data_IF_759076979630
#
_entry.id   IF_759076979630
#
_cell.length_a   1.000
_cell.length_b   1.000
_cell.length_c   1.000
_cell.angle_alpha   90.00
_cell.angle_beta   90.00
_cell.angle_gamma   90.00
#
_symmetry.space_group_name_H-M   'P 1'
#
loop_
_entity.id
_entity.type
_entity.pdbx_description
1 polymer ?
#
# COMPACT_ATOMS: atom_id res chain seq x y z
N UNK A 1 32.61 -15.15 38.21
CA UNK A 1 31.83 -15.48 36.62
C UNK A 1 31.46 -14.23 36.83
N UNK A 2 31.88 -13.45 35.84
CA UNK A 2 31.79 -11.91 35.32
C UNK A 2 30.44 -12.40 34.20
N UNK A 3 29.43 -12.46 34.22
CA UNK A 3 28.47 -12.49 32.65
C UNK A 3 29.59 -12.07 31.22
N UNK A 4 28.85 -12.40 30.36
CA UNK A 4 29.57 -12.24 28.81
C UNK A 4 29.37 -10.57 29.29
N UNK A 5 30.75 -9.77 28.90
CA UNK A 5 30.38 -8.63 28.86
C UNK A 5 29.94 -7.67 27.95
N UNK A 6 28.76 -6.49 28.24
CA UNK A 6 27.87 -5.73 27.19
C UNK A 6 28.90 -5.13 26.04
N UNK A 7 30.24 -4.79 26.27
CA UNK A 7 30.95 -4.11 25.64
C UNK A 7 30.92 -5.38 24.16
N UNK A 8 31.50 -6.80 24.81
CA UNK A 8 31.41 -8.16 23.89
C UNK A 8 30.40 -8.24 22.92
N UNK A 9 29.49 -8.19 23.26
CA UNK A 9 28.00 -8.44 22.93
C UNK A 9 27.70 -7.33 21.46
N UNK A 10 28.22 -5.84 21.97
CA UNK A 10 28.25 -4.81 21.34
C UNK A 10 29.39 -4.94 19.70
N UNK A 11 30.52 -5.04 20.32
CA UNK A 11 31.46 -5.50 19.30
C UNK A 11 30.72 -6.70 18.42
N UNK A 12 30.49 -7.79 18.98
CA UNK A 12 29.86 -9.04 17.87
C UNK A 12 29.02 -8.03 17.29
N UNK A 13 27.81 -7.66 17.51
CA UNK A 13 26.97 -6.72 16.58
C UNK A 13 27.60 -6.05 15.48
N UNK A 14 28.09 -4.76 16.12
CA UNK A 14 28.74 -4.27 14.85
C UNK A 14 29.74 -5.30 13.93
N UNK A 15 30.49 -6.28 14.68
CA UNK A 15 31.30 -7.33 13.11
C UNK A 15 30.20 -7.76 11.86
N UNK A 16 29.02 -8.68 12.83
CA UNK A 16 27.91 -8.97 11.94
C UNK A 16 27.02 -8.21 10.90
N UNK A 17 26.82 -6.63 11.67
CA UNK A 17 26.81 -5.67 10.60
C UNK A 17 27.71 -5.35 9.34
N UNK A 18 28.68 -5.17 9.76
CA UNK A 18 29.62 -4.89 8.58
C UNK A 18 29.82 -6.43 7.74
N UNK A 19 29.82 -7.69 8.41
CA UNK A 19 29.57 -8.74 7.60
C UNK A 19 28.49 -9.02 6.77
N UNK A 20 27.20 -8.75 7.32
CA UNK A 20 26.21 -8.23 6.13
C UNK A 20 26.02 -7.45 5.01
N UNK A 21 26.92 -6.62 5.41
CA UNK A 21 26.98 -5.01 4.25
C UNK A 21 28.17 -5.22 3.45
N UNK A 22 28.66 -6.27 3.99
CA UNK A 22 30.35 -7.11 2.98
C UNK A 22 29.64 -7.60 2.23
N UNK A 23 28.61 -8.55 2.29
CA UNK A 23 27.90 -8.89 1.44
C UNK A 23 26.69 -8.53 0.14
N UNK A 24 26.20 -7.16 0.62
CA UNK A 24 24.98 -6.03 0.40
C UNK A 24 26.06 -5.87 -0.68
N UNK A 25 27.26 -5.13 -0.63
CA UNK A 25 28.41 -4.34 -1.34
C UNK A 25 29.54 -5.04 -2.18
N UNK A 26 29.22 -6.32 -1.90
CA UNK A 26 29.88 -7.42 -3.00
C UNK A 26 31.46 -7.55 -2.41
N UNK A 27 32.06 -6.89 -1.27
CA UNK A 27 33.39 -6.58 -1.31
C UNK A 27 33.65 -8.31 -0.75
N UNK A 28 34.15 -8.90 -1.09
CA UNK A 28 34.51 -10.65 -1.19
C UNK A 28 35.69 -10.57 -0.08
N UNK A 29 36.52 -9.63 -0.27
CA UNK A 29 37.54 -9.45 0.82
C UNK A 29 37.64 -9.40 2.27
N UNK A 30 37.00 -8.10 1.86
CA UNK A 30 36.17 -8.23 3.81
C UNK A 30 35.14 -8.61 3.93
N UNK A 31 34.31 -9.52 3.21
CA UNK A 31 33.40 -10.45 3.61
C UNK A 31 34.25 -12.04 4.25
N UNK A 32 34.98 -12.17 3.53
CA UNK A 32 35.79 -13.78 3.77
C UNK A 32 36.49 -13.02 5.36
N UNK A 33 36.96 -11.95 5.32
CA UNK A 33 38.00 -11.29 6.91
C UNK A 33 36.84 -11.56 7.88
N UNK A 34 35.69 -10.96 7.96
CA UNK A 34 34.50 -10.82 9.18
C UNK A 34 34.28 -12.27 8.93
N UNK A 35 33.48 -12.89 7.87
CA UNK A 35 33.48 -14.06 8.26
C UNK A 35 34.40 -15.46 9.12
N UNK A 36 35.42 -15.40 9.08
CA UNK A 36 36.50 -15.76 9.56
C UNK A 36 36.62 -15.20 11.22
N UNK A 37 36.28 -14.10 11.56
CA UNK A 37 35.93 -13.49 13.04
C UNK A 37 35.25 -13.65 13.55
N UNK A 38 34.22 -14.13 12.77
CA UNK A 38 32.33 -14.48 13.64
C UNK A 38 32.51 -15.94 13.58
N UNK A 39 33.73 -17.25 13.06
CA UNK A 39 33.67 -18.08 13.48
C UNK A 39 34.12 -18.65 14.67
N UNK A 40 33.49 -18.65 14.84
CA UNK A 40 33.77 -19.79 16.64
C UNK A 40 33.73 -21.30 16.52
N UNK A 41 34.30 -21.98 15.54
CA UNK A 41 35.00 -22.74 15.68
C UNK A 41 33.98 -23.72 14.72
N UNK A 42 32.88 -23.63 14.43
CA UNK A 42 31.49 -24.53 13.67
C UNK A 42 32.21 -24.96 12.03
N UNK A 43 32.84 -23.73 11.29
CA UNK A 43 33.05 -23.63 9.68
C UNK A 43 32.80 -22.57 9.39
N UNK A 44 33.50 -21.91 8.08
CA UNK A 44 32.90 -20.38 7.51
C UNK A 44 31.53 -20.80 6.90
N UNK A 45 31.64 -21.99 6.58
CA UNK A 45 30.25 -22.40 5.64
C UNK A 45 28.83 -22.44 7.07
N UNK A 46 29.32 -22.69 8.16
CA UNK A 46 27.61 -22.57 9.10
C UNK A 46 27.88 -21.25 9.56
N UNK A 47 28.99 -20.73 10.03
CA UNK A 47 29.46 -19.34 10.49
C UNK A 47 28.11 -18.75 9.55
N UNK A 48 28.50 -18.95 8.32
CA UNK A 48 27.91 -17.66 7.19
C UNK A 48 26.21 -17.92 7.03
N UNK A 49 26.15 -19.39 7.60
CA UNK A 49 24.87 -19.55 6.77
C UNK A 49 23.93 -19.39 8.37
N UNK A 50 24.42 -19.16 9.51
CA UNK A 50 23.81 -19.04 11.03
C UNK A 50 23.62 -17.09 10.93
N UNK A 51 25.02 -16.48 10.11
CA UNK A 51 24.46 -14.98 10.38
C UNK A 51 23.65 -14.39 9.69
N UNK A 52 22.33 -14.28 10.08
CA UNK A 52 21.04 -13.78 9.66
C UNK A 52 20.97 -12.50 10.28
N UNK A 53 20.42 -11.62 9.80
CA UNK A 53 19.35 -10.23 10.22
C UNK A 53 17.89 -10.89 10.93
N UNK A 54 17.60 -9.74 11.59
CA UNK A 54 16.42 -9.54 12.33
C UNK A 54 14.85 -10.12 11.49
N UNK A 55 15.26 -10.37 10.07
CA UNK A 55 14.14 -10.75 9.03
C UNK A 55 14.41 -11.96 8.92
N UNK A 56 15.67 -12.81 9.22
CA UNK A 56 16.13 -13.79 9.07
C UNK A 56 16.80 -14.19 7.15
N UNK A 57 17.38 -12.84 7.26
CA UNK A 57 17.85 -12.93 5.76
C UNK A 57 19.50 -13.11 5.98
N UNK A 58 19.99 -13.96 5.25
CA UNK A 58 21.34 -14.19 5.38
C UNK A 58 22.14 -13.33 4.01
N UNK A 59 23.50 -13.50 4.07
CA UNK A 59 23.82 -13.07 3.10
C UNK A 59 23.98 -13.08 1.44
N UNK A 60 23.67 -14.53 1.34
CA UNK A 60 22.87 -15.03 -0.69
C UNK A 60 22.22 -14.04 -0.41
N UNK A 61 21.03 -13.63 0.57
CA UNK A 61 19.78 -12.74 0.15
C UNK A 61 20.27 -11.11 0.19
N UNK A 62 21.57 -10.69 0.49
CA UNK A 62 21.99 -9.52 0.18
C UNK A 62 22.53 -9.00 -0.88
N UNK A 63 23.26 -10.54 -0.91
CA UNK A 63 23.87 -10.35 -2.79
C UNK A 63 23.34 -10.55 -3.56
N UNK A 64 22.23 -11.15 -3.38
CA UNK A 64 21.08 -11.15 -4.71
C UNK A 64 20.23 -10.23 -5.06
N UNK A 65 19.76 -9.78 -3.86
CA UNK A 65 19.06 -8.35 -3.92
C UNK A 65 20.00 -7.57 -4.18
N UNK A 66 21.15 -7.18 -4.60
CA UNK A 66 22.17 -5.99 -4.78
C UNK A 66 23.04 -6.36 -6.07
N UNK A 67 22.46 -7.41 -6.68
CA UNK A 67 23.00 -7.75 -7.77
C UNK A 67 24.60 -7.74 -7.85
N UNK A 68 25.39 -8.63 -6.57
CA UNK A 68 26.24 -9.32 -6.41
C UNK A 68 27.04 -10.49 -7.33
N UNK A 69 26.49 -10.68 -8.18
CA UNK A 69 26.65 -12.03 -8.44
C UNK A 69 28.20 -13.11 -8.12
N UNK A 70 29.04 -12.70 -7.97
CA UNK A 70 30.37 -13.57 -7.78
C UNK A 70 30.31 -13.43 -6.23
N UNK A 71 29.64 -12.21 -5.57
CA UNK A 71 29.65 -12.88 -4.04
C UNK A 71 28.48 -14.20 -4.29
N UNK A 72 27.26 -14.19 -4.91
CA UNK A 72 26.24 -15.20 -5.02
C UNK A 72 26.98 -16.71 -5.51
N UNK A 73 28.16 -16.34 -6.40
CA UNK A 73 29.06 -17.69 -6.41
C UNK A 73 29.70 -18.31 -5.50
N UNK A 74 30.40 -17.34 -4.96
CA UNK A 74 31.27 -18.01 -3.55
C UNK A 74 30.38 -18.31 -2.89
N UNK A 75 29.01 -17.61 -2.26
CA UNK A 75 28.43 -18.60 -1.24
C UNK A 75 27.38 -19.63 -2.17
N UNK A 76 27.50 -19.73 -2.72
CA UNK A 76 26.46 -21.18 -3.51
C UNK A 76 27.69 -22.11 -3.87
N UNK A 77 28.45 -21.74 -4.78
CA UNK A 77 29.80 -22.86 -4.91
C UNK A 77 30.54 -22.91 -3.66
N UNK A 78 31.23 -22.50 -3.71
CA UNK A 78 32.33 -22.90 -2.38
C UNK A 78 31.43 -22.89 -1.14
N UNK A 79 30.92 -22.30 -0.47
CA UNK A 79 30.18 -22.44 0.78
C UNK A 79 29.19 -23.50 0.82
N UNK A 80 28.82 -23.81 -0.41
CA UNK A 80 27.25 -24.71 -0.58
C UNK A 80 26.00 -24.29 0.27
N UNK A 81 25.69 -22.54 0.51
CA UNK A 81 24.90 -22.48 1.02
C UNK A 81 23.62 -22.84 0.15
N UNK A 82 22.51 -23.07 1.00
CA UNK A 82 20.99 -24.05 0.55
C UNK A 82 20.61 -22.18 -0.39
N UNK A 83 20.74 -22.59 -1.44
CA UNK A 83 20.15 -21.35 -2.61
C UNK A 83 18.35 -21.15 -2.82
N UNK A 84 17.70 -21.85 -1.87
CA UNK A 84 16.07 -21.78 -1.86
C UNK A 84 16.17 -21.21 -0.39
N UNK A 85 17.31 -20.49 0.63
CA UNK A 85 16.55 -20.54 1.96
C UNK A 85 15.69 -19.18 2.22
N UNK A 86 15.00 -19.68 2.81
CA UNK A 86 13.57 -18.43 3.04
C UNK A 86 13.97 -17.47 4.57
N UNK A 87 13.81 -16.35 3.91
CA UNK A 87 13.85 -15.27 5.39
C UNK A 87 12.47 -15.32 5.89
N UNK A 88 11.93 -14.10 6.78
CA UNK A 88 10.92 -14.19 7.56
C UNK A 88 9.65 -13.95 6.58
N UNK A 89 9.81 -13.44 5.28
CA UNK A 89 8.59 -13.05 4.51
C UNK A 89 8.10 -14.32 3.52
N UNK A 90 9.30 -14.99 3.62
CA UNK A 90 9.46 -16.54 3.10
C UNK A 90 9.98 -15.86 1.43
N UNK A 91 10.96 -15.15 1.43
CA UNK A 91 11.41 -14.34 -0.22
C UNK A 91 12.33 -15.05 -0.09
N UNK A 92 12.84 -15.65 -0.95
CA UNK A 92 14.29 -16.92 -1.68
C UNK A 92 15.09 -15.66 -2.21
N UNK A 93 16.69 -15.94 -1.94
CA UNK A 93 17.51 -15.08 -2.66
C UNK A 93 16.99 -14.73 -4.59
N UNK A 94 16.58 -15.54 -5.31
CA UNK A 94 16.01 -15.53 -6.61
C UNK A 94 15.01 -14.72 -6.57
N UNK A 95 13.90 -14.27 -5.45
CA UNK A 95 13.07 -13.67 -5.41
C UNK A 95 13.12 -11.55 -5.23
N UNK A 96 14.75 -12.25 -3.97
CA UNK A 96 15.51 -10.79 -3.93
C UNK A 96 16.15 -10.22 -5.26
N UNK A 97 16.78 -10.99 -6.12
CA UNK A 97 16.87 -10.49 -7.55
C UNK A 97 16.16 -10.23 -8.43
N UNK A 98 14.96 -11.08 -8.18
CA UNK A 98 13.88 -10.52 -9.65
C UNK A 98 13.26 -9.41 -9.40
N UNK A 99 13.15 -9.08 -8.37
CA UNK A 99 12.31 -7.83 -7.88
C UNK A 99 13.18 -6.46 -7.71
N UNK A 100 14.43 -6.59 -8.02
CA UNK A 100 15.13 -5.64 -8.24
C UNK A 100 15.58 -5.27 -9.72
N UNK A 101 15.57 -6.22 -10.25
CA UNK A 101 15.80 -6.49 -11.95
C UNK A 101 17.29 -6.93 -12.17
N UNK A 102 17.69 -7.75 -11.23
CA UNK A 102 19.27 -8.47 -11.08
C UNK A 102 19.12 -9.52 -12.40
N UNK A 103 18.57 -9.52 -13.58
CA UNK A 103 18.60 -10.39 -14.64
C UNK A 103 19.95 -11.56 -14.26
N UNK A 104 20.97 -10.84 -14.57
CA UNK A 104 22.57 -11.92 -14.51
C UNK A 104 22.42 -12.65 -13.24
N UNK A 105 21.71 -11.89 -11.69
CA UNK A 105 22.04 -13.16 -10.64
C UNK A 105 20.50 -14.13 -10.58
N UNK A 106 19.73 -13.53 -11.00
CA UNK A 106 18.77 -14.17 -10.60
C UNK A 106 18.65 -15.80 -12.14
N UNK A 107 19.09 -15.38 -13.04
CA UNK A 107 19.55 -16.47 -13.98
C UNK A 107 20.60 -17.26 -13.30
N UNK A 108 21.62 -16.62 -13.29
CA UNK A 108 22.87 -17.28 -12.04
C UNK A 108 22.25 -18.44 -10.99
N UNK A 109 21.86 -17.93 -10.22
CA UNK A 109 20.90 -18.58 -9.40
C UNK A 109 20.02 -19.56 -9.66
N UNK A 110 19.03 -19.35 -10.76
CA UNK A 110 18.21 -20.01 -11.25
C UNK A 110 19.05 -21.74 -11.96
N UNK A 111 20.45 -21.38 -12.44
CA UNK A 111 21.56 -22.20 -12.78
C UNK A 111 21.66 -23.20 -12.22
N UNK A 112 22.17 -22.28 -10.84
CA UNK A 112 22.52 -23.37 -9.59
C UNK A 112 21.28 -24.24 -8.74
N UNK A 113 20.20 -24.07 -9.56
CA UNK A 113 19.01 -24.58 -8.68
C UNK A 113 18.15 -23.97 -8.02
N UNK A 114 18.18 -22.56 -8.11
CA UNK A 114 17.01 -21.85 -7.27
C UNK A 114 15.90 -22.50 -7.96
N UNK A 115 14.82 -22.75 -7.34
CA UNK A 115 13.77 -22.51 -7.83
C UNK A 115 12.36 -21.95 -7.86
N UNK A 116 12.23 -21.36 -9.24
CA UNK A 116 11.45 -20.03 -9.92
C UNK A 116 9.94 -19.78 -8.97
N UNK A 117 9.49 -21.22 -8.79
CA UNK A 117 7.90 -21.45 -8.38
C UNK A 117 7.71 -21.77 -7.32
N UNK A 118 9.06 -21.29 -6.16
CA UNK A 118 8.50 -20.83 -4.59
C UNK A 118 8.14 -19.39 -4.46
N UNK A 119 6.61 -19.71 -3.74
CA UNK A 119 6.46 -18.22 -3.70
C UNK A 119 7.15 -17.54 -2.07
N UNK A 120 6.78 -16.29 -2.11
CA UNK A 120 6.53 -15.86 -0.98
C UNK A 120 5.51 -16.08 0.42
N UNK A 121 5.00 -15.20 1.49
CA UNK A 121 3.94 -15.63 2.62
C UNK A 121 3.25 -14.95 1.67
N UNK A 122 3.15 -13.85 0.69
CA UNK A 122 1.51 -13.45 -0.28
C UNK A 122 1.73 -14.22 -1.81
N UNK A 123 2.06 -15.34 -1.79
CA UNK A 123 1.96 -15.99 -3.02
C UNK A 123 3.24 -15.46 -4.38
N UNK A 124 3.69 -14.14 -4.29
CA UNK A 124 4.59 -14.00 -5.07
C UNK A 124 5.91 -14.46 -5.44
N UNK A 125 5.89 -15.02 -6.85
CA UNK A 125 6.58 -15.01 -7.18
C UNK A 125 8.08 -14.75 -8.07
N UNK A 126 9.01 -15.15 -8.59
CA UNK A 126 10.21 -14.14 -9.19
C UNK A 126 9.53 -14.24 -10.46
N UNK A 127 8.35 -14.71 -10.97
CA UNK A 127 7.85 -14.08 -12.49
C UNK A 127 6.88 -13.02 -12.53
N UNK A 128 6.13 -12.69 -11.15
CA UNK A 128 5.41 -11.41 -10.54
C UNK A 128 6.17 -10.07 -10.75
N UNK A 129 7.69 -10.33 -10.38
CA UNK A 129 8.53 -9.01 -9.85
C UNK A 129 9.18 -8.86 -11.68
N UNK A 130 9.40 -10.18 -11.80
CA UNK A 130 9.49 -9.66 -13.46
C UNK A 130 9.09 -9.14 -14.18
N UNK A 131 7.26 -9.56 -14.03
CA UNK A 131 6.45 -8.56 -14.97
C UNK A 131 6.06 -7.48 -14.35
N UNK A 132 5.81 -7.00 -13.19
CA UNK A 132 5.95 -5.82 -12.64
C UNK A 132 6.45 -4.57 -12.90
N UNK A 133 7.85 -5.37 -13.09
CA UNK A 133 9.04 -4.57 -12.91
C UNK A 133 9.77 -3.69 -14.66
N UNK A 134 8.68 -4.86 -15.61
CA UNK A 134 9.42 -4.69 -16.73
C UNK A 134 10.35 -5.22 -17.28
N UNK A 135 10.82 -6.36 -16.30
CA UNK A 135 12.49 -6.91 -16.76
C UNK A 135 11.95 -8.16 -17.73
N UNK A 136 11.55 -7.57 -19.34
CA UNK A 136 11.02 -8.68 -19.95
C UNK A 136 12.32 -9.62 -20.36
N UNK A 137 13.33 -9.49 -20.24
CA UNK A 137 14.71 -10.55 -20.65
C UNK A 137 14.54 -11.76 -19.25
N UNK A 138 14.36 -11.42 -17.99
CA UNK A 138 14.24 -12.21 -17.07
C UNK A 138 13.11 -13.09 -17.42
N UNK A 139 12.07 -12.16 -17.45
CA UNK A 139 10.44 -12.35 -17.58
C UNK A 139 10.20 -13.93 -18.43
N UNK A 140 10.95 -13.92 -19.66
CA UNK A 140 11.40 -14.60 -20.97
C UNK A 140 12.20 -15.73 -20.82
N UNK A 141 13.47 -15.66 -19.46
CA UNK A 141 13.71 -16.92 -19.24
C UNK A 141 13.11 -17.37 -18.11
N UNK A 142 12.40 -16.84 -17.32
CA UNK A 142 11.84 -17.81 -16.49
C UNK A 142 10.17 -18.59 -17.10
N UNK A 143 10.00 -17.83 -17.77
CA UNK A 143 8.85 -18.53 -18.40
C UNK A 143 9.43 -19.97 -19.34
N UNK A 144 10.85 -19.61 -20.27
CA UNK A 144 11.70 -20.67 -20.65
C UNK A 144 11.55 -21.88 -19.44
N UNK A 145 11.91 -21.85 -18.26
CA UNK A 145 12.49 -22.60 -17.48
C UNK A 145 10.47 -23.29 -16.74
N UNK A 146 10.08 -23.16 -17.73
CA UNK A 146 8.39 -24.10 -17.35
C UNK A 146 7.56 -24.01 -16.39
N UNK A 147 7.80 -21.75 -15.71
CA UNK A 147 7.10 -21.37 -14.33
C UNK A 147 5.51 -21.17 -15.42
N UNK A 148 4.86 -21.84 -14.53
CA UNK A 148 3.20 -21.00 -15.22
C UNK A 148 3.02 -19.55 -15.35
N UNK A 149 2.15 -19.00 -16.28
CA UNK A 149 2.41 -17.60 -16.29
C UNK A 149 1.19 -17.26 -15.41
N UNK A 150 0.54 -18.48 -15.40
CA UNK A 150 -1.17 -18.00 -14.63
C UNK A 150 -1.58 -17.93 -13.03
N UNK A 151 0.21 -18.19 -12.57
CA UNK A 151 0.23 -18.03 -11.33
C UNK A 151 -0.37 -17.30 -10.29
N UNK A 152 -0.95 -17.25 -9.15
CA UNK A 152 -1.57 -16.22 -8.16
C UNK A 152 -0.61 -16.34 -7.21
N UNK A 153 -0.74 -14.90 -6.72
CA UNK A 153 -0.34 -14.10 -5.70
C UNK A 153 -1.53 -13.82 -4.79
N UNK A 154 -1.51 -12.42 -3.57
CA UNK A 154 -2.41 -12.35 -3.41
C UNK A 154 -2.93 -10.98 -4.00
N UNK A 155 -2.20 -10.89 -4.33
CA UNK A 155 -2.11 -9.47 -5.48
C UNK A 155 -2.60 -9.72 -7.23
N UNK A 156 -2.57 -10.97 -7.67
CA UNK A 156 -3.15 -11.32 -8.25
C UNK A 156 -1.80 -12.15 -9.24
N UNK A 157 -2.13 -12.50 -10.88
CA UNK A 157 -1.42 -13.05 -11.45
C UNK A 157 0.07 -12.23 -11.91
N UNK A 158 0.84 -12.56 -12.57
CA UNK A 158 2.15 -11.81 -13.01
C UNK A 158 0.97 -10.72 -14.30
N UNK A 159 0.30 -11.23 -15.33
CA UNK A 159 -0.40 -10.00 -16.02
C UNK A 159 -1.39 -9.28 -15.33
N UNK A 160 -1.63 -9.25 -14.35
CA UNK A 160 -2.12 -8.53 -13.47
C UNK A 160 -1.33 -7.34 -13.05
N UNK A 161 0.29 -7.52 -12.47
CA UNK A 161 1.43 -6.90 -11.68
C UNK A 161 1.59 -5.94 -13.23
N UNK A 162 2.02 -6.88 -14.09
CA UNK A 162 2.76 -6.11 -15.64
C UNK A 162 1.65 -5.01 -15.79
N UNK A 163 0.23 -5.10 -16.21
CA UNK A 163 -0.88 -4.51 -16.06
C UNK A 163 -0.72 -3.26 -14.86
N UNK A 164 -1.02 -3.42 -13.90
CA UNK A 164 -1.24 -2.89 -13.25
C UNK A 164 0.37 -1.16 -13.13
N UNK A 165 1.50 -2.08 -13.55
CA UNK A 165 2.30 -0.92 -13.98
C UNK A 165 2.65 -0.74 -14.55
N UNK A 166 1.94 -0.64 -15.76
CA UNK A 166 1.53 0.14 -17.41
C UNK A 166 2.90 -0.85 -18.10
N UNK A 167 3.62 -1.90 -17.90
CA UNK A 167 4.15 -3.03 -18.42
C UNK A 167 4.37 -3.32 -19.82
N UNK A 168 3.62 -2.31 -20.79
CA UNK A 168 3.13 -3.04 -21.86
C UNK A 168 3.99 -4.11 -22.77
N UNK A 169 5.49 -4.40 -22.66
CA UNK A 169 6.40 -5.26 -23.26
C UNK A 169 5.54 -6.76 -22.08
N UNK A 170 6.11 -6.68 -21.17
CA UNK A 170 5.63 -7.76 -19.97
C UNK A 170 4.09 -8.05 -20.62
N UNK A 171 3.36 -7.20 -20.42
CA UNK A 171 1.60 -7.34 -21.11
C UNK A 171 1.83 -8.76 -22.11
N UNK A 172 2.75 -8.03 -23.67
CA UNK A 172 2.50 -8.49 -24.22
C UNK A 172 3.35 -9.72 -24.77
N UNK A 173 4.21 -10.17 -23.97
CA UNK A 173 4.94 -11.36 -23.71
C UNK A 173 4.32 -12.65 -22.91
N UNK A 174 3.90 -12.12 -21.72
CA UNK A 174 2.71 -13.37 -21.30
C UNK A 174 1.68 -13.47 -22.02
N UNK A 175 0.78 -13.06 -22.31
CA UNK A 175 -0.05 -12.69 -23.62
C UNK A 175 0.40 -13.59 -25.22
N UNK A 176 1.63 -13.78 -25.36
CA UNK A 176 2.30 -14.14 -26.23
C UNK A 176 2.31 -15.62 -25.78
N UNK A 177 2.49 -15.95 -24.83
CA UNK A 177 2.45 -17.53 -23.83
C UNK A 177 1.43 -17.95 -23.08
N UNK A 178 0.29 -17.06 -23.94
CA UNK A 178 -1.13 -17.68 -23.33
C UNK A 178 -1.43 -16.85 -22.08
N UNK A 179 -1.05 -16.16 -21.55
CA UNK A 179 -1.70 -15.78 -20.23
C UNK A 179 -3.14 -15.66 -20.27
N UNK A 180 -3.96 -15.95 -19.33
CA UNK A 180 -5.43 -15.93 -19.59
C UNK A 180 -5.79 -14.31 -19.27
N UNK A 181 -6.31 -13.54 -20.25
CA UNK A 181 -6.32 -11.96 -19.25
C UNK A 181 -7.38 -11.44 -18.47
N UNK A 182 -8.08 -12.74 -18.34
CA UNK A 182 -9.67 -12.84 -17.41
C UNK A 182 -9.58 -13.35 -16.16
N UNK A 183 -8.47 -13.30 -15.66
CA UNK A 183 -7.80 -14.02 -13.93
C UNK A 183 -8.06 -13.10 -13.18
N UNK A 184 -9.15 -12.79 -11.91
CA UNK A 184 -8.93 -11.60 -10.97
C UNK A 184 -8.33 -12.22 -10.36
N UNK A 185 -7.93 -11.15 -9.32
CA UNK A 185 -8.24 -11.60 -7.72
C UNK A 185 -9.31 -12.01 -7.08
N UNK A 186 -8.81 -12.44 -5.44
CA UNK A 186 -10.13 -12.88 -4.82
C UNK A 186 -11.44 -11.27 -4.54
N UNK A 187 -10.83 -9.95 -4.66
CA UNK A 187 -11.66 -8.90 -4.78
C UNK A 187 -11.94 -8.84 -6.39
N UNK A 188 -11.97 -9.58 -7.41
CA UNK A 188 -12.36 -9.52 -8.86
C UNK A 188 -11.14 -8.16 -9.45
N UNK A 189 -10.27 -8.30 -8.95
CA UNK A 189 -9.40 -7.35 -9.74
C UNK A 189 -8.84 -8.01 -11.01
N UNK A 190 -9.12 -7.30 -12.09
CA UNK A 190 -8.59 -8.16 -13.24
C UNK A 190 -7.37 -7.53 -14.38
N UNK A 191 -6.68 -7.81 -14.95
CA UNK A 191 -5.80 -7.24 -15.66
C UNK A 191 -6.15 -5.97 -16.22
N UNK A 192 -7.32 -6.14 -16.80
CA UNK A 192 -7.82 -5.02 -17.86
C UNK A 192 -7.86 -3.60 -16.86
N UNK A 193 -8.90 -4.44 -15.12
CA UNK A 193 -9.29 -3.07 -14.46
C UNK A 193 -7.70 -2.69 -13.95
N UNK A 194 -6.40 -3.45 -13.98
CA UNK A 194 -4.93 -2.82 -13.66
C UNK A 194 -4.64 -2.07 -14.11
N UNK A 195 -4.93 -2.33 -15.92
CA UNK A 195 -4.37 -1.50 -16.43
C UNK A 195 -5.00 0.10 -16.79
N UNK A 196 -6.10 0.20 -16.36
CA UNK A 196 -7.00 1.40 -16.95
C UNK A 196 -7.01 1.86 -15.27
N UNK A 197 -6.31 1.79 -14.16
CA UNK A 197 -6.12 2.01 -13.07
C UNK A 197 -4.96 2.88 -13.24
N UNK A 198 -4.19 2.25 -13.87
CA UNK A 198 -2.77 2.24 -14.22
C UNK A 198 -2.50 3.43 -15.42
N UNK A 199 -3.54 4.17 -15.72
CA UNK A 199 -3.86 5.03 -17.02
C UNK A 199 -3.26 4.55 -18.08
N UNK A 200 -2.91 3.12 -18.43
CA UNK A 200 -2.21 2.62 -19.59
C UNK A 200 -2.71 2.12 -20.54
N UNK A 201 -2.97 3.53 -21.66
CA UNK A 201 -3.93 2.78 -22.83
C UNK A 201 -3.29 1.25 -23.74
N UNK A 202 -2.00 1.31 -23.83
CA UNK A 202 -0.79 0.11 -24.40
C UNK A 202 -1.60 -0.74 -23.90
N UNK A 203 -1.05 -1.36 -22.49
CA UNK A 203 -1.77 -2.00 -21.87
C UNK A 203 -3.50 -2.58 -22.32
N UNK A 204 -4.19 -1.87 -21.77
CA UNK A 204 -5.28 -1.49 -22.06
C UNK A 204 -5.87 -2.73 -23.68
N UNK A 205 -5.23 -2.09 -24.89
CA UNK A 205 -5.36 -2.26 -26.09
C UNK A 205 -5.03 -3.67 -26.03
N UNK A 206 -3.54 -3.80 -25.76
CA UNK A 206 -3.08 -5.54 -25.84
C UNK A 206 -3.69 -6.19 -24.82
N UNK A 207 -4.51 -5.60 -23.69
CA UNK A 207 -5.33 -7.10 -23.02
C UNK A 207 -6.65 -7.13 -23.95
N UNK A 208 -7.58 -6.00 -24.06
CA UNK A 208 -8.65 -6.23 -24.84
C UNK A 208 -8.79 -7.58 -26.40
N UNK A 209 -7.58 -6.87 -27.15
CA UNK A 209 -6.76 -7.93 -28.34
C UNK A 209 -6.84 -9.03 -27.63
N UNK A 210 -6.38 -9.46 -26.62
CA UNK A 210 -6.53 -10.70 -26.39
C UNK A 210 -7.85 -11.06 -25.71
N UNK A 211 -8.78 -10.67 -25.44
CA UNK A 211 -10.34 -11.12 -25.25
C UNK A 211 -10.39 -10.91 -23.97
N UNK A 212 -9.81 -9.39 -22.89
CA UNK A 212 -10.34 -9.40 -21.67
C UNK A 212 -11.45 -9.05 -21.75
N UNK A 213 -12.99 -9.12 -20.88
CA UNK A 213 -13.68 -8.74 -20.57
C UNK A 213 -13.75 -7.17 -20.20
N UNK A 214 -14.79 -6.46 -20.90
CA UNK A 214 -15.17 -5.17 -20.67
C UNK A 214 -15.47 -4.45 -19.44
N UNK A 215 -16.61 -5.52 -19.52
CA UNK A 215 -17.78 -4.75 -18.20
C UNK A 215 -17.45 -5.66 -17.02
N UNK A 216 -16.10 -5.75 -16.85
CA UNK A 216 -15.96 -6.29 -15.69
C UNK A 216 -15.98 -5.27 -14.33
N UNK A 217 -16.38 -5.69 -13.00
CA UNK A 217 -16.34 -5.31 -12.07
C UNK A 217 -15.72 -5.80 -10.31
N UNK A 218 -14.73 -4.26 -10.18
CA UNK A 218 -14.51 -4.58 -8.50
C UNK A 218 -14.92 -3.59 -7.74
N UNK A 219 -15.30 -3.89 -6.81
CA UNK A 219 -16.20 -2.83 -5.89
C UNK A 219 -17.08 -2.28 -6.28
N UNK A 220 -18.08 -2.96 -7.43
CA UNK A 220 -18.84 -2.23 -8.37
C UNK A 220 -18.88 -1.01 -9.47
N UNK A 221 -16.99 -0.73 -9.52
CA UNK A 221 -16.63 0.29 -10.39
C UNK A 221 -16.57 -1.21 -11.45
N UNK A 222 -16.92 -0.10 -12.62
CA UNK A 222 -16.22 -0.86 -14.22
C UNK A 222 -15.26 -0.56 -14.85
N UNK A 223 -14.27 -0.72 -15.97
CA UNK A 223 -13.76 0.22 -16.06
C UNK A 223 -14.02 1.18 -16.64
N UNK A 224 -15.17 1.62 -17.27
CA UNK A 224 -15.59 2.79 -17.80
C UNK A 224 -15.57 4.38 -16.49
N UNK A 225 -16.15 3.77 -15.08
CA UNK A 225 -16.13 4.08 -14.03
C UNK A 225 -14.80 4.90 -13.96
N UNK A 226 -13.55 3.87 -13.97
CA UNK A 226 -12.57 4.01 -13.74
C UNK A 226 -11.60 5.33 -14.84
N UNK A 227 -12.04 5.06 -15.79
CA UNK A 227 -11.47 5.92 -17.26
C UNK A 227 -12.32 7.07 -16.66
N UNK A 228 -13.44 7.43 -16.24
CA UNK A 228 -14.04 8.42 -16.37
C UNK A 228 -13.59 9.27 -15.11
N UNK A 229 -13.20 8.72 -14.10
CA UNK A 229 -12.93 9.17 -12.90
C UNK A 229 -11.37 10.14 -12.59
N UNK A 230 -10.48 9.38 -13.47
CA UNK A 230 -9.43 9.84 -14.14
C UNK A 230 -9.44 10.86 -15.29
N UNK A 231 -10.25 11.32 -16.02
CA UNK A 231 -10.89 11.68 -17.18
C UNK A 231 -10.52 11.63 -17.98
N UNK A 232 -9.81 10.49 -18.34
CA UNK A 232 -9.07 9.81 -19.77
C UNK A 232 -9.33 9.83 -21.28
N UNK A 233 -9.77 10.75 -22.03
CA UNK A 233 -10.56 10.67 -23.03
C UNK A 233 -10.20 9.38 -23.99
N UNK A 234 -8.92 9.00 -24.39
CA UNK A 234 -8.39 8.17 -25.03
C UNK A 234 -9.12 6.57 -24.61
N UNK A 235 -8.59 6.23 -23.42
CA UNK A 235 -9.45 5.06 -22.27
C UNK A 235 -11.08 5.22 -22.57
N UNK A 236 -11.88 6.16 -22.28
CA UNK A 236 -13.31 5.77 -22.80
C UNK A 236 -13.38 5.41 -23.98
N UNK A 237 -12.46 6.00 -25.30
CA UNK A 237 -12.71 5.90 -26.19
C UNK A 237 -12.40 4.48 -26.71
N UNK A 238 -11.61 3.79 -26.32
CA UNK A 238 -11.05 2.43 -26.12
C UNK A 238 -12.32 1.47 -25.64
N UNK A 239 -12.44 1.85 -24.55
CA UNK A 239 -13.16 0.60 -23.72
C UNK A 239 -14.87 0.81 -24.44
N UNK A 240 -15.13 1.97 -25.09
CA UNK A 240 -16.70 2.38 -25.33
C UNK A 240 -16.43 1.71 -27.19
N UNK A 241 -15.46 1.31 -27.79
CA UNK A 241 -15.24 1.19 -28.71
C UNK A 241 -15.43 -0.51 -28.71
N UNK A 242 -14.74 -1.19 -27.60
CA UNK A 242 -14.38 -2.48 -26.87
C UNK A 242 -16.13 -2.66 -26.50
N UNK A 243 -16.64 -2.16 -26.50
CA UNK A 243 -18.57 -2.19 -25.64
C UNK A 243 -18.57 -2.24 -24.71
N UNK A 244 -17.78 -1.53 -24.02
CA UNK A 244 -18.10 -0.98 -22.54
C UNK A 244 -19.51 -0.27 -22.47
N UNK A 245 -20.01 -1.20 -21.34
CA UNK A 245 -21.46 -0.34 -21.40
C UNK A 245 -21.55 0.39 -20.65
N UNK A 246 -21.91 2.23 -21.24
CA UNK A 246 -22.12 3.57 -20.86
C UNK A 246 -23.01 3.64 -19.58
N UNK A 247 -23.75 2.83 -19.72
CA UNK A 247 -25.20 3.00 -18.53
C UNK A 247 -24.79 2.42 -17.18
N UNK A 248 -23.81 1.58 -17.02
CA UNK A 248 -23.58 0.90 -15.80
C UNK A 248 -23.88 1.46 -14.68
N UNK A 249 -23.93 1.04 -13.35
CA UNK A 249 -23.99 2.09 -12.48
C UNK A 249 -22.84 1.09 -11.36
N UNK A 250 -22.14 1.31 -10.77
CA UNK A 250 -20.99 1.15 -9.57
C UNK A 250 -22.39 1.02 -8.13
N UNK A 251 -21.85 1.09 -7.02
CA UNK A 251 -22.12 0.65 -5.64
C UNK A 251 -23.07 1.21 -5.27
N UNK A 252 -22.65 2.74 -5.59
CA UNK A 252 -23.26 4.13 -4.79
C UNK A 252 -24.57 4.65 -5.99
N UNK A 253 -24.92 3.61 -6.98
CA UNK A 253 -25.95 3.73 -8.31
C UNK A 253 -25.51 4.73 -9.35
N UNK A 254 -24.36 5.30 -9.49
CA UNK A 254 -23.72 6.25 -10.24
C UNK A 254 -22.90 5.31 -11.32
N UNK A 255 -23.49 6.51 -12.44
CA UNK A 255 -22.88 6.30 -13.61
C UNK A 255 -21.61 6.53 -14.08
N UNK A 256 -20.48 6.26 -14.97
CA UNK A 256 -19.52 6.71 -15.59
C UNK A 256 -19.51 8.05 -15.98
N UNK A 257 -21.00 8.87 -16.27
CA UNK A 257 -20.92 9.98 -16.68
C UNK A 257 -21.04 11.04 -15.56
N UNK A 258 -21.67 10.56 -14.51
CA UNK A 258 -21.65 11.44 -13.16
C UNK A 258 -20.70 11.33 -12.80
N UNK A 259 -19.42 10.26 -12.71
CA UNK A 259 -18.44 10.28 -12.05
C UNK A 259 -17.56 11.60 -12.95
N UNK A 260 -17.71 10.90 -14.24
CA UNK A 260 -16.56 12.61 -15.16
C UNK A 260 -16.99 13.64 -14.82
N UNK A 261 -18.40 13.72 -15.06
CA UNK A 261 -18.74 15.36 -14.26
C UNK A 261 -18.61 15.54 -12.56
N UNK A 262 -18.55 15.05 -11.89
CA UNK A 262 -17.98 15.26 -10.38
C UNK A 262 -16.90 15.45 -9.77
N UNK A 263 -15.78 14.97 -11.16
CA UNK A 263 -14.28 15.06 -11.22
C UNK A 263 -13.89 16.65 -12.13
N UNK A 264 -15.06 17.13 -12.74
CA UNK A 264 -14.94 18.29 -13.72
C UNK A 264 -14.45 18.10 -14.91
N UNK A 265 -14.33 16.89 -15.51
CA UNK A 265 -13.64 16.58 -16.62
C UNK A 265 -14.75 15.91 -17.87
N UNK A 266 -14.69 17.47 -17.79
CA UNK A 266 -16.08 18.05 -19.15
C UNK A 266 -15.42 17.12 -20.80
N UNK A 267 -14.09 16.88 -21.14
CA UNK A 267 -14.17 16.24 -22.43
C UNK A 267 -14.03 14.84 -22.08
N UNK A 268 -14.06 14.21 -20.93
CA UNK A 268 -15.22 12.80 -20.43
C UNK A 268 -16.32 12.67 -20.27
N UNK A 269 -16.99 13.75 -20.16
CA UNK A 269 -18.37 14.10 -20.37
C UNK A 269 -19.04 14.38 -21.65
N UNK A 270 -18.32 15.01 -22.39
CA UNK A 270 -18.41 15.05 -23.96
C UNK A 270 -18.73 13.64 -24.78
N UNK A 271 -17.53 12.57 -24.46
CA UNK A 271 -17.50 11.34 -25.14
C UNK A 271 -18.56 10.73 -24.73
N UNK A 272 -18.96 10.37 -23.11
CA UNK A 272 -19.64 9.62 -22.99
C UNK A 272 -21.40 10.46 -23.18
N UNK A 273 -21.59 11.34 -23.56
CA UNK A 273 -23.07 12.06 -23.10
C UNK A 273 -23.50 11.60 -24.83
N UNK A 274 -22.96 11.26 -26.04
CA UNK A 274 -24.00 10.41 -26.75
C UNK A 274 -24.09 9.37 -26.70
N UNK A 275 -23.95 8.28 -26.08
CA UNK A 275 -23.62 7.06 -25.27
C UNK A 275 -24.64 6.78 -24.54
N UNK A 276 -24.75 7.55 -23.40
CA UNK A 276 -25.10 7.56 -22.12
C UNK A 276 -27.02 7.58 -22.43
N UNK A 277 -27.71 7.09 -21.22
CA UNK A 277 -29.39 7.34 -21.48
C UNK A 277 -29.38 8.69 -21.11
N UNK A 278 -30.72 9.24 -20.91
CA UNK A 278 -30.60 10.43 -20.03
C UNK A 278 -31.16 10.07 -18.22
N UNK A 279 -30.48 10.88 -17.41
CA UNK A 279 -30.43 10.64 -16.33
C UNK A 279 -31.76 11.57 -16.06
N UNK A 280 -32.65 11.01 -15.25
CA UNK A 280 -34.16 11.21 -15.21
C UNK A 280 -34.23 13.10 -13.96
N UNK A 281 -33.40 12.82 -13.35
CA UNK A 281 -33.09 13.91 -12.37
C UNK A 281 -32.19 15.64 -12.94
N UNK A 282 -31.55 14.94 -13.98
CA UNK A 282 -30.67 16.13 -15.06
C UNK A 282 -32.22 16.58 -15.39
N UNK A 283 -32.41 18.16 -15.29
CA UNK A 283 -33.26 18.57 -15.76
C UNK A 283 -33.21 19.25 -16.99
N UNK A 284 -31.96 19.73 -17.96
CA UNK A 284 -31.37 20.08 -18.89
C UNK A 284 -30.50 18.89 -19.34
N UNK A 285 -30.75 17.83 -20.22
CA UNK A 285 -29.85 16.76 -20.89
C UNK A 285 -29.03 17.60 -21.68
N UNK A 286 -28.24 18.27 -21.80
CA UNK A 286 -26.98 19.13 -22.44
C UNK A 286 -25.42 18.53 -21.09
N UNK A 287 -24.30 18.63 -22.15
CA UNK A 287 -22.92 18.62 -20.96
C UNK A 287 -22.99 19.64 -20.03
N UNK A 288 -23.27 20.62 -20.13
CA UNK A 288 -23.56 22.10 -19.69
C UNK A 288 -24.49 21.32 -18.00
N UNK A 289 -25.60 21.55 -18.57
CA UNK A 289 -26.84 20.92 -17.49
C UNK A 289 -26.31 19.59 -16.57
N UNK A 290 -25.65 18.91 -16.93
CA UNK A 290 -25.01 17.51 -16.31
C UNK A 290 -24.13 18.22 -15.47
N UNK A 291 -23.12 18.91 -15.84
CA UNK A 291 -22.43 19.08 -15.06
C UNK A 291 -22.82 20.24 -14.06
N UNK A 292 -23.88 21.22 -14.31
CA UNK A 292 -24.02 22.01 -13.26
C UNK A 292 -24.98 20.97 -12.23
N UNK A 293 -25.96 20.12 -12.75
CA UNK A 293 -26.54 19.03 -11.97
C UNK A 293 -25.58 18.53 -10.87
N UNK A 294 -24.66 17.55 -11.25
CA UNK A 294 -23.73 17.30 -10.61
C UNK A 294 -23.19 18.03 -9.38
N UNK A 295 -22.58 19.17 -10.20
CA UNK A 295 -22.11 20.53 -8.97
C UNK A 295 -22.73 20.76 -7.92
N UNK A 296 -24.12 20.65 -8.40
CA UNK A 296 -25.39 21.34 -7.72
C UNK A 296 -25.69 19.96 -6.25
N UNK A 297 -25.64 18.74 -6.67
CA UNK A 297 -25.92 17.87 -6.15
C UNK A 297 -24.59 17.61 -5.25
N UNK A 298 -23.40 17.33 -5.60
CA UNK A 298 -22.15 17.66 -4.62
C UNK A 298 -22.04 18.89 -3.83
N UNK A 299 -22.46 20.20 -4.36
CA UNK A 299 -22.49 21.12 -3.52
C UNK A 299 -23.31 20.70 -2.27
N UNK A 300 -25.38 20.42 -2.68
CA UNK A 300 -26.32 19.68 -1.66
C UNK A 300 -25.76 18.74 -1.22
N UNK A 301 -24.73 17.75 -1.57
CA UNK A 301 -24.29 16.72 -0.42
C UNK A 301 -22.75 17.40 0.12
N UNK A 302 -22.66 18.39 -0.22
CA UNK A 302 -21.44 19.63 0.75
C UNK A 302 -22.29 20.43 1.71
N UNK A 303 -23.34 20.77 1.25
CA UNK A 303 -24.34 21.42 1.84
C UNK A 303 -24.78 20.64 2.87
N UNK A 304 -25.56 19.43 2.73
CA UNK A 304 -25.85 18.39 3.41
C UNK A 304 -24.31 18.05 4.31
N UNK A 305 -23.67 17.79 4.26
CA UNK A 305 -22.66 17.76 4.86
C UNK A 305 -21.95 18.62 5.84
N UNK A 306 -22.31 19.93 5.39
CA UNK A 306 -22.62 21.70 5.85
C UNK A 306 -23.52 21.81 6.79
N UNK A 307 -24.82 20.96 6.37
CA UNK A 307 -26.08 21.20 7.06
C UNK A 307 -26.29 20.01 7.81
N UNK A 308 -25.75 19.19 7.29
CA UNK A 308 -25.66 17.54 9.04
C UNK A 308 -23.96 17.96 9.31
N UNK A 309 -23.43 18.67 8.82
CA UNK A 309 -22.16 19.44 10.10
C UNK A 309 -22.83 20.73 10.70
N UNK A 310 -24.09 21.41 10.04
CA UNK A 310 -24.91 22.32 10.95
C UNK A 310 -26.50 21.66 11.26
N UNK A 311 -26.87 20.29 10.53
CA UNK A 311 -27.89 19.19 11.37
C UNK A 311 -27.35 18.54 12.14
N UNK A 312 -25.79 18.15 11.94
CA UNK A 312 -25.15 17.75 13.38
C UNK A 312 -24.84 18.59 14.25
N UNK A 313 -25.34 19.96 14.06
CA UNK A 313 -25.60 20.83 14.81
C UNK A 313 -27.15 21.12 14.62
N UNK A 314 -28.39 20.40 14.55
CA UNK A 314 -28.80 20.06 15.41
C UNK A 314 -27.98 18.42 16.38
N UNK A 315 -26.99 19.56 16.72
CA UNK A 315 -26.55 18.07 18.17
C UNK A 315 -28.36 17.66 18.68
N UNK A 316 -28.10 16.71 19.61
CA UNK A 316 -29.07 16.45 20.33
C UNK A 316 -28.77 17.65 21.49
N UNK A 317 -30.15 18.30 21.69
CA UNK A 317 -29.70 19.81 22.62
C UNK A 317 -29.41 19.81 23.52
N UNK A 318 -27.47 19.64 23.26
CA UNK A 318 -27.01 19.23 25.10
C UNK A 318 -27.38 20.10 25.81
N UNK A 319 -28.35 20.20 26.88
CA UNK A 319 -29.14 21.17 27.61
C UNK A 319 -27.57 21.23 28.74
N UNK A 320 -27.85 22.02 29.41
CA UNK A 320 -26.33 22.09 30.96
C UNK A 320 -26.82 21.27 31.44
N UNK A 321 -27.87 20.09 31.66
CA UNK A 321 -27.65 18.94 32.45
C UNK A 321 -26.85 18.03 31.67
N UNK A 322 -26.90 17.56 30.25
CA UNK A 322 -25.93 16.44 29.63
C UNK A 322 -24.79 16.85 29.63
N UNK A 323 -24.30 18.38 29.04
CA UNK A 323 -23.19 18.77 29.08
C UNK A 323 -22.22 17.93 30.57
N UNK A 324 -23.23 18.50 31.89
CA UNK A 324 -23.07 18.31 33.21
C UNK A 324 -22.22 16.47 33.07
N UNK A 325 -23.29 15.78 33.10
CA UNK A 325 -23.04 14.42 33.01
C UNK A 325 -21.90 14.29 31.95
N UNK A 326 -21.75 14.43 30.93
CA UNK A 326 -20.50 14.64 29.69
C UNK A 326 -19.08 14.68 30.65
N UNK A 327 -19.21 15.92 31.26
CA UNK A 327 -18.08 16.19 31.94
C UNK A 327 -17.65 14.99 33.23
N UNK A 328 -18.24 14.69 33.88
CA UNK A 328 -18.49 13.99 34.99
C UNK A 328 -17.81 12.39 34.41
N UNK A 329 -18.27 11.82 32.87
CA UNK A 329 -18.21 10.85 32.61
C UNK A 329 -16.69 10.87 32.01
N UNK A 330 -16.17 12.41 31.15
CA UNK A 330 -15.07 12.69 30.79
C UNK A 330 -14.11 12.40 32.44
N UNK A 331 -14.31 13.13 33.16
CA UNK A 331 -13.47 13.07 34.55
C UNK A 331 -13.41 11.35 34.75
N UNK A 332 -14.18 10.65 34.79
CA UNK A 332 -13.85 8.88 34.83
C UNK A 332 -13.00 8.42 33.88
N UNK A 333 -13.16 9.33 32.56
CA UNK A 333 -12.25 8.49 31.74
C UNK A 333 -10.82 9.21 31.91
N UNK A 334 -10.38 10.34 32.50
CA UNK A 334 -9.38 11.32 32.65
C UNK A 334 -8.76 10.01 33.29
N UNK A 335 -9.24 9.78 34.60
CA UNK A 335 -8.64 8.72 36.14
C UNK A 335 -8.75 7.50 35.20
N UNK A 336 -9.38 7.24 34.63
CA UNK A 336 -8.97 5.64 33.97
C UNK A 336 -8.01 5.78 33.43
N UNK A 337 -7.54 6.52 32.66
CA UNK A 337 -6.27 6.65 31.71
C UNK A 337 -4.95 7.14 32.26
N UNK A 338 -4.85 8.18 33.40
CA UNK A 338 -3.82 8.33 34.42
C UNK A 338 -3.46 6.65 34.92
N UNK A 339 -4.59 6.02 35.46
CA UNK A 339 -4.07 5.02 35.86
C UNK A 339 -3.69 3.87 34.60
N UNK A 340 -3.05 3.91 33.52
CA UNK A 340 -3.13 3.64 32.10
C UNK A 340 -4.45 1.77 32.17
N UNK A 341 -5.59 2.58 32.57
CA UNK A 341 -6.60 1.63 32.45
C UNK A 341 -6.99 2.09 31.61
N UNK A 342 -6.75 1.85 30.08
CA UNK A 342 -7.03 2.35 28.64
C UNK A 342 -8.37 1.42 27.98
N UNK A 343 -8.49 0.02 28.32
CA UNK A 343 -10.38 -0.35 28.38
C UNK A 343 -11.42 0.31 28.93
N UNK A 344 -11.05 0.75 30.33
CA UNK A 344 -12.11 1.76 31.08
C UNK A 344 -11.93 3.33 30.53
N UNK A 345 -11.03 3.88 30.42
CA UNK A 345 -10.77 5.30 29.69
C UNK A 345 -12.09 4.83 28.11
N UNK A 346 -12.09 4.29 27.58
CA UNK A 346 -12.45 4.18 26.35
C UNK A 346 -14.40 3.94 26.55
N UNK A 347 -14.84 3.19 27.73
CA UNK A 347 -15.83 3.06 27.75
C UNK A 347 -16.49 4.43 28.67
N UNK A 348 -15.75 4.93 29.65
CA UNK A 348 -16.12 6.19 29.94
C UNK A 348 -15.82 7.46 29.27
N UNK A 349 -14.86 7.37 28.13
CA UNK A 349 -15.09 8.33 26.84
C UNK A 349 -16.14 8.19 25.86
N UNK A 350 -16.50 6.85 25.33
CA UNK A 350 -17.80 6.64 24.92
C UNK A 350 -19.17 7.27 25.50
N UNK A 351 -19.04 6.80 27.07
CA UNK A 351 -20.59 7.39 27.66
C UNK A 351 -20.31 8.72 27.55
N UNK A 352 -19.26 9.60 28.03
CA UNK A 352 -19.13 10.72 27.43
C UNK A 352 -19.54 11.76 26.22
N UNK A 353 -19.28 10.77 24.70
CA UNK A 353 -19.75 10.99 23.34
C UNK A 353 -21.16 10.88 23.66
N UNK A 354 -22.02 9.62 24.03
CA UNK A 354 -22.83 9.59 23.93
C UNK A 354 -24.14 10.79 24.78
N UNK A 355 -23.59 11.65 25.45
CA UNK A 355 -24.04 12.77 26.55
C UNK A 355 -23.61 13.83 25.81
N UNK A 356 -22.75 13.81 25.11
CA UNK A 356 -21.99 15.00 24.04
C UNK A 356 -21.28 14.50 22.91
N UNK A 357 -21.48 14.25 21.41
CA UNK A 357 -21.41 13.77 20.46
C UNK A 357 -20.22 15.12 20.18
N UNK A 358 -20.61 16.48 20.78
CA UNK A 358 -19.71 17.69 19.97
C UNK A 358 -18.32 18.14 20.79
N UNK A 359 -18.25 17.52 21.58
CA UNK A 359 -16.95 17.58 22.21
C UNK A 359 -16.03 16.88 21.76
N UNK A 360 -14.83 17.72 20.45
CA UNK A 360 -13.57 17.00 19.96
C UNK A 360 -12.61 16.61 21.09
N UNK A 361 -12.88 16.59 21.95
CA UNK A 361 -11.88 16.63 23.06
C UNK A 361 -12.00 15.15 23.25
N UNK A 362 -12.96 14.66 23.75
CA UNK A 362 -13.99 13.34 24.14
C UNK A 362 -13.24 11.99 22.96
N UNK A 363 -13.62 12.67 21.73
CA UNK A 363 -13.00 11.44 20.18
C UNK A 363 -11.32 11.77 20.22
N UNK A 364 -10.89 12.82 20.91
CA UNK A 364 -9.37 12.95 20.40
C UNK A 364 -8.50 12.13 21.90
N UNK A 365 -9.57 11.90 23.07
CA UNK A 365 -8.94 11.13 24.11
C UNK A 365 -9.11 9.89 23.99
N UNK A 366 -10.38 9.08 23.31
CA UNK A 366 -10.73 7.98 23.23
C UNK A 366 -9.66 7.28 21.82
N UNK A 367 -9.73 8.45 20.95
CA UNK A 367 -8.32 7.35 20.07
C UNK A 367 -7.31 7.48 20.46
N UNK A 368 -7.08 8.63 21.06
CA UNK A 368 -5.29 7.63 22.07
C UNK A 368 -5.66 6.52 22.98
N UNK A 369 -6.76 6.29 23.83
CA UNK A 369 -6.77 5.30 24.30
C UNK A 369 -6.48 3.90 23.23
N UNK A 370 -7.60 3.95 22.25
CA UNK A 370 -7.39 2.84 21.07
C UNK A 370 -5.65 2.35 20.73
N UNK A 371 -5.02 3.81 20.37
CA UNK A 371 -3.66 3.75 19.97
C UNK A 371 -2.91 2.99 21.32
N UNK A 372 -3.34 2.96 22.46
CA UNK A 372 -2.64 2.66 23.68
C UNK A 372 -3.03 1.20 23.55
N UNK A 373 -4.09 0.53 22.90
CA UNK A 373 -4.74 -0.76 23.05
C UNK A 373 -4.15 -1.90 21.31
N UNK A 374 -3.84 -0.78 20.58
CA UNK A 374 -3.39 -1.29 19.52
C UNK A 374 -4.02 -1.51 18.76
N UNK A 375 -5.31 -0.84 18.59
CA UNK A 375 -6.78 -0.60 18.06
C UNK A 375 -6.71 0.80 16.65
N UNK A 376 -5.56 0.10 15.30
CA UNK A 376 -5.38 1.45 15.06
C UNK A 376 -6.79 1.73 13.75
N UNK A 377 -7.67 0.92 13.95
CA UNK A 377 -8.87 1.52 12.86
C UNK A 377 -9.76 2.35 14.02
N UNK A 378 -10.31 1.98 14.97
CA UNK A 378 -10.92 2.69 15.77
C UNK A 378 -10.18 3.60 16.26
N UNK A 379 -9.00 3.97 15.97
CA UNK A 379 -8.18 5.19 16.41
C UNK A 379 -8.31 6.00 15.42
N UNK A 380 -8.39 5.83 14.10
CA UNK A 380 -8.31 6.24 13.08
C UNK A 380 -10.29 6.78 12.77
N UNK A 381 -11.18 6.08 13.49
CA UNK A 381 -12.44 6.42 12.99
C UNK A 381 -12.81 7.54 14.66
N UNK A 382 -12.12 7.55 15.46
CA UNK A 382 -12.14 8.85 16.28
C UNK A 382 -11.48 9.81 16.23
N UNK A 383 -10.05 9.68 15.29
CA UNK A 383 -9.09 10.81 15.13
C UNK A 383 -9.94 12.23 13.62
N UNK A 384 -10.57 11.58 12.99
CA UNK A 384 -11.01 11.62 11.89
C UNK A 384 -12.97 12.68 12.19
N UNK A 385 -13.33 11.63 13.27
CA UNK A 385 -14.40 12.94 14.18
C UNK A 385 -13.89 13.66 14.53
N UNK A 386 -12.96 13.66 15.72
CA UNK A 386 -12.28 14.79 16.11
C UNK A 386 -11.38 15.96 15.27
N UNK A 387 -11.25 15.99 14.11
CA UNK A 387 -11.11 16.59 13.10
C UNK A 387 -11.83 17.16 12.47
N UNK A 388 -13.16 16.31 12.10
CA UNK A 388 -14.50 16.87 11.46
C UNK A 388 -15.17 18.05 12.27
N UNK A 389 -14.78 17.50 13.39
CA UNK A 389 -15.53 18.33 14.60
C UNK A 389 -14.56 20.22 14.72
N UNK A 390 -13.14 19.94 14.95
CA UNK A 390 -12.59 20.56 14.63
C UNK A 390 -11.41 20.81 13.94
N UNK A 391 -11.32 21.37 13.13
CA UNK A 391 -10.16 21.08 11.73
C UNK A 391 -9.51 21.90 11.98
N UNK A 392 -9.02 23.02 12.85
CA UNK A 392 -8.13 23.87 12.90
C UNK A 392 -7.37 23.45 14.17
N UNK A 393 -7.79 22.13 15.03
CA UNK A 393 -6.60 21.41 15.87
C UNK A 393 -5.53 20.62 15.49
N UNK A 394 -4.21 21.45 16.09
CA UNK A 394 -2.93 20.25 15.40
C UNK A 394 -2.85 19.13 16.13
N UNK A 395 -3.70 18.61 17.17
CA UNK A 395 -3.71 17.49 17.88
C UNK A 395 -4.48 16.20 17.45
N UNK A 396 -5.75 17.32 16.77
CA UNK A 396 -6.40 16.37 16.05
C UNK A 396 -5.75 15.25 14.84
N UNK A 397 -5.15 16.14 13.95
CA UNK A 397 -4.26 15.76 13.00
C UNK A 397 -2.76 14.78 13.14
N UNK A 398 -2.29 15.18 14.61
CA UNK A 398 -1.69 14.49 15.38
C UNK A 398 -2.04 13.12 15.33
N UNK A 399 -3.12 12.95 15.94
CA UNK A 399 -4.05 11.55 16.30
C UNK A 399 -4.30 10.63 15.26
N UNK A 400 -4.74 11.23 14.48
CA UNK A 400 -5.31 10.70 12.74
C UNK A 400 -3.67 10.06 12.35
N UNK A 401 -2.60 10.81 11.61
CA UNK A 401 -1.45 10.63 11.58
C UNK A 401 -0.84 9.38 12.41
N UNK A 402 -0.85 9.50 13.60
CA UNK A 402 -0.56 8.17 14.75
C UNK A 402 -1.52 6.88 14.77
N UNK A 403 -2.58 7.14 14.10
CA UNK A 403 -3.43 5.65 13.90
C UNK A 403 -3.13 5.15 12.24
N UNK A 404 -3.30 6.01 11.57
CA UNK A 404 -2.38 5.88 10.28
C UNK A 404 -1.09 5.24 10.09
N UNK A 405 -0.33 5.65 11.01
CA UNK A 405 1.03 5.31 11.58
C UNK A 405 1.38 4.14 12.16
N UNK A 406 -0.06 3.31 12.46
CA UNK A 406 -0.23 2.17 13.69
C UNK A 406 -0.57 1.12 12.25
N UNK A 407 -1.48 1.61 11.39
CA UNK A 407 -2.09 0.79 10.86
C UNK A 407 -0.91 0.41 9.27
N UNK A 408 0.53 0.47 9.65
CA UNK A 408 1.70 0.38 8.45
C UNK A 408 2.31 -0.81 7.96
N UNK A 409 1.06 -1.91 8.30
CA UNK A 409 1.51 -3.02 7.86
C UNK A 409 1.49 -3.37 6.06
N UNK A 410 0.54 -2.84 5.70
CA UNK A 410 0.29 -2.95 4.04
C UNK A 410 0.18 -2.27 3.03
N UNK A 411 0.59 -0.79 3.21
CA UNK A 411 -0.09 0.01 1.84
C UNK A 411 1.07 1.13 1.73
N UNK A 412 1.48 2.11 0.56
CA UNK A 412 2.31 2.91 0.84
C UNK A 412 1.29 4.24 0.92
N UNK A 413 0.27 4.44 0.30
CA UNK A 413 -0.72 4.87 0.40
C UNK A 413 -1.34 5.72 1.61
N UNK A 414 -0.98 5.42 3.36
CA UNK A 414 -1.14 4.74 4.20
C UNK A 414 0.29 5.92 4.83
N UNK A 415 0.94 5.85 4.24
CA UNK A 415 2.21 6.48 4.44
C UNK A 415 2.35 7.93 3.68
N UNK A 416 1.90 8.15 3.09
CA UNK A 416 1.20 9.84 2.64
C UNK A 416 0.42 10.38 3.18
N UNK A 417 -0.72 9.42 3.20
CA UNK A 417 -1.98 9.95 4.40
C UNK A 417 -1.69 10.53 5.52
N UNK A 418 -0.57 9.25 6.33
CA UNK A 418 -0.07 9.64 7.80
C UNK A 418 0.91 11.25 7.54
N UNK A 419 1.80 11.38 6.41
CA UNK A 419 2.58 12.85 5.76
C UNK A 419 2.33 13.77 6.20
N UNK A 420 0.82 13.39 5.35
CA UNK A 420 -0.34 14.53 4.98
C UNK A 420 -0.86 15.04 6.28
N UNK A 421 -1.48 14.16 6.66
CA UNK A 421 -2.14 14.51 8.16
C UNK A 421 -0.99 15.25 9.18
N UNK A 422 0.02 14.79 9.06
CA UNK A 422 1.03 15.84 10.21
C UNK A 422 1.61 16.79 9.51
N UNK A 423 1.72 17.28 7.91
CA UNK A 423 1.87 18.16 7.82
C UNK A 423 1.17 19.23 7.91
N UNK A 424 -0.18 18.72 7.92
CA UNK A 424 -1.48 20.07 8.53
C UNK A 424 -1.41 20.11 9.40
N UNK A 425 -1.20 19.31 10.60
CA UNK A 425 -0.85 19.82 12.13
C UNK A 425 0.15 20.43 12.11
N UNK A 426 1.80 20.88 11.39
CA UNK A 426 2.48 21.22 10.94
C UNK A 426 2.58 22.91 10.38
N UNK A 427 1.08 23.05 9.95
CA UNK A 427 1.07 24.38 9.07
C UNK A 427 0.17 24.86 9.91
N UNK A 428 -0.60 24.29 10.58
CA UNK A 428 -1.56 24.89 11.91
C UNK A 428 -0.36 25.30 12.98
N UNK A 429 0.24 24.49 13.77
CA UNK A 429 1.11 24.77 14.74
C UNK A 429 2.70 24.46 14.45
N UNK A 430 3.78 25.36 13.89
CA UNK A 430 4.83 25.17 13.38
C UNK A 430 5.62 25.20 14.25
N UNK A 431 5.57 25.28 15.60
CA UNK A 431 6.34 25.50 16.63
C UNK A 431 6.35 24.31 17.77
N UNK A 432 5.35 23.40 17.03
CA UNK A 432 4.84 21.95 17.84
C UNK A 432 6.22 21.54 17.38
N UNK A 433 7.13 20.67 18.41
CA UNK A 433 8.76 19.55 18.25
C UNK A 433 7.63 18.76 18.04
N UNK A 434 6.52 18.35 18.50
CA UNK A 434 5.96 16.64 18.35
C UNK A 434 5.57 16.28 16.89
N UNK A 435 4.59 17.12 16.74
CA UNK A 435 4.21 17.36 15.07
C UNK A 435 5.42 17.32 14.11
N UNK A 436 6.04 18.09 14.02
CA UNK A 436 7.40 18.60 13.07
C UNK A 436 7.81 17.55 13.19
N UNK A 437 8.22 16.48 14.63
CA UNK A 437 9.28 15.13 14.79
C UNK A 437 8.32 14.09 14.43
N UNK A 438 7.19 13.68 14.57
CA UNK A 438 6.01 13.07 13.78
C UNK A 438 5.76 12.78 11.92
N UNK A 439 6.12 14.23 11.74
CA UNK A 439 5.92 14.42 10.74
C UNK A 439 7.31 14.17 9.74
N UNK A 440 8.73 14.70 10.48
CA UNK A 440 9.77 14.26 9.66
C UNK A 440 10.01 12.82 9.93
N UNK A 441 9.31 11.91 11.23
CA UNK A 441 9.59 10.52 11.31
C UNK A 441 8.85 10.01 10.39
N UNK A 442 7.48 10.52 9.91
CA UNK A 442 6.15 9.84 8.84
C UNK A 442 7.01 9.72 7.55
N UNK A 443 7.40 11.12 7.27
CA UNK A 443 8.16 10.99 5.48
C UNK A 443 9.75 10.71 5.78
N UNK A 444 10.55 10.30 6.65
CA UNK A 444 11.63 9.49 6.74
C UNK A 444 11.23 7.89 6.80
N UNK A 445 10.21 7.90 7.14
CA UNK A 445 9.15 6.36 7.22
C UNK A 445 8.90 5.63 6.17
N UNK A 446 8.45 6.88 5.31
CA UNK A 446 7.85 6.59 3.87
C UNK A 446 8.70 6.43 2.75
N UNK A 447 10.02 7.48 3.00
CA UNK A 447 11.34 7.56 2.55
C UNK A 447 11.90 6.27 2.76
N UNK A 448 12.20 5.61 3.55
CA UNK A 448 12.91 4.24 4.02
C UNK A 448 11.85 3.25 3.47
N UNK A 449 10.48 3.28 3.27
CA UNK A 449 9.76 2.30 2.63
C UNK A 449 9.76 2.76 1.28
N UNK A 450 9.97 3.85 0.80
CA UNK A 450 9.96 4.41 -0.79
C UNK A 450 11.85 3.93 -1.03
N UNK A 451 12.91 3.96 -0.18
CA UNK A 451 14.25 3.76 -0.53
C UNK A 451 14.20 1.84 -0.07
N UNK A 452 13.51 1.23 0.65
CA UNK A 452 12.88 -0.44 0.81
C UNK A 452 12.56 -0.67 -0.50
N UNK A 453 11.72 0.05 -1.25
CA UNK A 453 10.41 -0.12 -2.36
C UNK A 453 11.55 -0.08 -3.38
N UNK A 454 12.60 0.91 -3.54
CA UNK A 454 13.71 1.48 -4.30
C UNK A 454 14.96 0.86 -4.36
N UNK A 455 14.95 0.21 -2.95
CA UNK A 455 16.01 -0.97 -2.66
C UNK A 455 15.47 -2.42 -3.07
N UNK A 456 14.23 -2.54 -3.53
CA UNK A 456 13.49 -3.27 -4.20
C UNK A 456 13.25 -3.51 -5.40
N UNK A 457 12.71 -2.47 -5.72
CA UNK A 457 13.41 -2.12 -7.61
C UNK A 457 14.40 -1.33 -7.72
#
# INVERSE_FOLDING_TARGET
MVGPDASDALAVRDTVQQFLNAARTGNLELFKKLAKQLDDGKGIAQTVADVKDANKRGALHFAAREGKTDMCKYLVEELKLDVNAKDDDGETPLLHAARQGHTATAEYLTECGADPSIPSHLGAMALHHSAGIGDTELLKFLISRGVDVDLQSDAGTPLIWAAGHGQQDAVRILLEHRANPNIGTEDDVTPLLSAVAADSLQCLELLIQAGAHVNVTAGGATPLHIAADHGSPEMLECLLKAGAIPDSLDEEGVKPIEVAAARGHRRAVEILFPVTSQIPTVSEWSVDGILEHVESETDKVKEVKQVNKQKAVSAPEVTPETRKKASEAKARGDEAFKRKDFSLAVDAYSQAIDFDPTDATLHSNRSLCWLRLGQADHALSDARACRALRPDWPKACYREGAALRLLQACSTLKFEEAASAFYEGVTLDPENKELVAAFREAVDAGRKFHEKEKQKS
#
